data_IF_437956505843
#
_entry.id   IF_437956505843
#
_cell.length_a   1.000
_cell.length_b   1.000
_cell.length_c   1.000
_cell.angle_alpha   90.00
_cell.angle_beta   90.00
_cell.angle_gamma   90.00
#
_symmetry.space_group_name_H-M   'P 1'
#
loop_
_entity.id
_entity.type
_entity.pdbx_description
1 polymer ?
#
# COMPACT_ATOMS: atom_id res chain seq x y z
N UNK A 1 -12.60 -10.73 11.16
CA UNK A 1 -11.38 -11.03 11.72
C UNK A 1 -11.77 -12.11 12.89
N UNK A 2 -12.04 -13.36 12.83
CA UNK A 2 -11.70 -13.82 14.59
C UNK A 2 -11.54 -13.00 15.71
N UNK A 3 -12.41 -13.02 16.45
CA UNK A 3 -12.25 -12.56 18.00
C UNK A 3 -10.87 -13.10 18.40
N UNK A 4 -9.57 -12.34 18.46
CA UNK A 4 -8.38 -13.32 19.62
C UNK A 4 -7.30 -13.73 18.23
N UNK A 5 -8.04 -13.54 16.93
CA UNK A 5 -6.90 -13.54 15.79
C UNK A 5 -5.23 -12.76 16.19
N UNK A 6 -4.22 -13.35 15.92
CA UNK A 6 -2.86 -12.28 16.00
C UNK A 6 -2.86 -11.59 15.11
N UNK A 7 -1.84 -10.13 15.47
CA UNK A 7 -2.18 -9.08 14.48
C UNK A 7 -1.38 -9.50 13.26
N UNK A 8 -0.18 -9.81 13.32
CA UNK A 8 0.62 -10.67 12.38
C UNK A 8 1.36 -11.80 12.48
N UNK A 9 0.66 -12.99 11.56
CA UNK A 9 1.79 -14.08 11.69
C UNK A 9 1.99 -14.00 9.84
N UNK A 10 2.97 -14.90 9.81
CA UNK A 10 3.73 -15.30 8.48
C UNK A 10 3.96 -16.89 8.54
N UNK A 11 3.90 -17.39 7.13
CA UNK A 11 4.51 -18.94 6.74
C UNK A 11 5.70 -18.77 5.79
N UNK A 12 6.79 -19.37 6.30
CA UNK A 12 8.08 -19.48 5.83
C UNK A 12 7.96 -20.53 4.60
N UNK A 13 7.88 -20.39 3.15
CA UNK A 13 8.05 -21.87 2.17
C UNK A 13 8.87 -22.76 2.77
N UNK A 14 8.35 -24.08 2.68
CA UNK A 14 9.07 -25.38 3.00
C UNK A 14 9.05 -25.49 4.82
N UNK A 15 8.47 -24.75 5.83
CA UNK A 15 8.24 -24.98 7.02
C UNK A 15 7.14 -25.52 7.44
N UNK A 16 5.82 -24.85 6.46
CA UNK A 16 4.74 -25.72 6.95
C UNK A 16 4.10 -24.68 7.96
N UNK A 17 4.20 -24.09 8.89
CA UNK A 17 3.66 -24.08 10.12
C UNK A 17 3.21 -22.29 10.28
N UNK A 18 2.44 -21.54 10.63
CA UNK A 18 2.23 -19.87 10.81
C UNK A 18 3.28 -20.01 12.16
N UNK A 19 3.96 -18.85 11.76
CA UNK A 19 5.06 -18.34 12.88
C UNK A 19 4.08 -16.62 13.10
N UNK A 20 3.82 -16.30 14.49
CA UNK A 20 3.28 -15.60 15.36
C UNK A 20 4.17 -14.04 15.57
N UNK A 21 3.52 -13.26 15.04
CA UNK A 21 4.75 -12.06 15.40
C UNK A 21 3.71 -10.98 16.79
N UNK A 22 4.88 -11.25 18.04
CA UNK A 22 4.28 -10.26 19.24
C UNK A 22 4.31 -8.81 18.65
N UNK A 23 3.48 -8.19 18.59
CA UNK A 23 2.92 -7.12 18.01
C UNK A 23 2.85 -5.98 19.39
N UNK A 24 2.81 -6.63 20.31
CA UNK A 24 2.74 -6.32 21.68
C UNK A 24 0.97 -5.71 21.52
N UNK A 25 0.66 -5.03 21.95
CA UNK A 25 -0.86 -4.18 21.85
C UNK A 25 -1.13 -3.36 20.89
N UNK A 26 -0.04 -3.62 19.50
CA UNK A 26 -0.51 -2.96 18.35
C UNK A 26 -1.52 -3.93 17.53
N UNK A 27 -2.12 -3.56 16.61
CA UNK A 27 -3.13 -4.22 15.65
C UNK A 27 -2.54 -3.82 14.11
N UNK A 28 -3.26 -3.83 13.02
CA UNK A 28 -3.01 -2.94 11.79
C UNK A 28 -3.92 -1.82 11.43
N UNK A 29 -4.99 -1.48 12.74
CA UNK A 29 -6.10 -0.70 12.30
C UNK A 29 -6.06 -0.11 13.73
N UNK A 30 -5.11 -0.15 14.42
CA UNK A 30 -5.28 0.62 15.78
C UNK A 30 -5.30 1.99 15.79
N UNK A 31 -5.51 2.62 16.60
CA UNK A 31 -5.84 3.87 16.77
C UNK A 31 -4.14 4.65 16.90
N UNK A 32 -3.95 6.36 16.19
CA UNK A 32 -2.33 6.96 16.46
C UNK A 32 -1.28 6.42 15.44
N UNK A 33 -1.78 5.90 13.71
CA UNK A 33 -0.93 5.98 13.14
C UNK A 33 -0.48 6.66 12.45
N UNK A 34 -1.54 7.78 12.45
CA UNK A 34 -1.46 9.05 11.49
C UNK A 34 -0.64 10.05 12.63
N UNK A 35 -1.07 10.07 13.77
CA UNK A 35 0.07 10.98 14.98
C UNK A 35 1.45 10.64 14.81
N UNK A 36 1.69 9.00 14.86
CA UNK A 36 2.80 8.29 14.88
C UNK A 36 3.47 8.48 13.27
N UNK A 37 3.20 8.38 12.40
CA UNK A 37 3.41 9.10 11.10
C UNK A 37 3.98 10.63 10.77
N UNK A 38 3.18 11.74 11.66
CA UNK A 38 3.89 12.95 12.22
C UNK A 38 4.82 13.39 12.65
N UNK A 39 4.78 12.17 14.02
CA UNK A 39 5.81 12.45 14.59
C UNK A 39 7.16 11.58 14.36
N UNK A 40 7.15 10.47 13.08
CA UNK A 40 8.04 10.07 12.69
C UNK A 40 8.78 11.10 11.71
N UNK A 41 8.11 12.25 10.79
CA UNK A 41 8.48 13.09 10.15
C UNK A 41 9.27 13.83 10.71
N UNK A 42 8.86 14.70 11.49
CA UNK A 42 9.45 15.69 12.72
C UNK A 42 10.52 15.38 13.71
N UNK A 43 10.76 13.98 14.08
CA UNK A 43 11.72 13.56 14.31
C UNK A 43 12.45 12.94 13.49
N UNK A 44 12.64 12.66 12.49
CA UNK A 44 13.48 12.82 11.29
C UNK A 44 14.57 13.93 10.92
N UNK A 45 13.17 14.70 10.62
CA UNK A 45 13.91 16.01 10.16
C UNK A 45 14.94 16.65 11.43
N UNK A 46 14.75 16.88 12.80
CA UNK A 46 15.61 16.94 13.30
C UNK A 46 16.45 16.28 13.84
N UNK A 47 16.67 14.81 13.74
CA UNK A 47 17.73 14.24 13.80
C UNK A 47 18.53 14.17 12.20
N UNK A 48 18.34 14.91 10.97
CA UNK A 48 18.54 14.58 9.80
C UNK A 48 18.99 13.74 9.20
N UNK A 49 17.78 12.41 9.33
CA UNK A 49 17.54 11.08 8.93
C UNK A 49 16.64 11.00 7.86
N UNK A 50 16.42 10.04 7.43
CA UNK A 50 15.02 10.09 5.85
C UNK A 50 14.37 9.70 6.57
N UNK A 51 13.06 9.93 6.80
CA UNK A 51 11.73 9.57 7.02
C UNK A 51 11.13 8.31 6.23
N UNK A 52 10.26 7.22 7.11
CA UNK A 52 9.55 6.57 6.08
C UNK A 52 8.68 6.62 5.20
N UNK A 53 8.18 8.27 5.21
CA UNK A 53 7.35 8.80 4.27
C UNK A 53 7.80 9.59 3.40
N UNK A 54 9.44 9.59 3.27
CA UNK A 54 10.43 10.48 1.64
C UNK A 54 8.97 10.05 0.84
N UNK A 55 9.53 11.09 0.16
CA UNK A 55 8.58 10.92 -1.58
C UNK A 55 9.04 10.17 -2.10
N UNK A 56 10.43 9.52 -2.28
CA UNK A 56 10.46 8.12 -2.96
C UNK A 56 9.90 6.99 -2.54
N UNK A 57 9.89 6.93 -1.64
CA UNK A 57 8.90 5.35 -0.82
C UNK A 57 7.77 5.62 -1.31
N UNK A 58 7.10 7.50 -1.58
CA UNK A 58 5.79 7.55 -1.93
C UNK A 58 5.36 7.06 -3.37
N UNK A 59 6.41 7.45 -3.99
CA UNK A 59 6.68 7.32 -5.51
C UNK A 59 6.46 5.66 -6.05
N UNK A 60 7.69 4.91 -5.18
CA UNK A 60 7.84 3.63 -5.42
C UNK A 60 5.94 2.67 -4.96
N UNK A 61 5.77 3.30 -3.93
CA UNK A 61 4.45 2.07 -3.43
C UNK A 61 3.33 2.81 -4.42
N UNK A 62 3.35 4.33 -4.82
CA UNK A 62 2.27 4.73 -6.08
C UNK A 62 2.21 4.45 -7.27
N UNK A 63 3.38 3.97 -8.32
CA UNK A 63 3.65 3.39 -8.84
C UNK A 63 3.13 2.11 -9.70
N UNK A 64 3.17 1.22 -8.06
CA UNK A 64 2.45 0.37 -8.22
C UNK A 64 1.20 0.14 -8.41
N UNK A 65 0.28 1.14 -8.13
CA UNK A 65 -0.97 1.91 -7.90
C UNK A 65 -1.53 2.01 -9.48
N UNK A 66 -0.37 2.46 -10.21
CA UNK A 66 -1.07 3.16 -11.41
C UNK A 66 -0.44 1.63 -12.46
N UNK A 67 0.42 1.48 -12.07
CA UNK A 67 0.72 0.14 -13.26
C UNK A 67 -0.65 -1.16 -12.70
N UNK A 68 -1.36 -0.92 -11.88
CA UNK A 68 -2.38 -2.00 -12.05
C UNK A 68 -2.94 -1.54 -12.97
N UNK A 69 -3.45 0.21 -12.50
CA UNK A 69 -4.45 0.77 -13.46
C UNK A 69 -4.08 0.60 -15.28
N UNK A 70 -2.59 0.86 -15.38
CA UNK A 70 -2.24 0.58 -16.49
C UNK A 70 -2.59 -0.83 -16.98
N UNK A 71 -2.41 -1.74 -16.64
CA UNK A 71 -2.19 -3.13 -16.72
C UNK A 71 -3.60 -4.02 -17.28
N UNK A 72 -4.95 -3.32 -16.39
CA UNK A 72 -6.19 -2.54 -16.81
C UNK A 72 -6.35 -2.67 -18.06
N UNK A 73 -5.85 -0.95 -18.13
CA UNK A 73 -5.73 -0.42 -19.75
C UNK A 73 -5.66 -1.13 -21.02
N UNK A 74 -3.95 -1.84 -20.83
CA UNK A 74 -3.51 -2.39 -21.48
C UNK A 74 -3.55 -3.96 -21.97
N UNK A 75 -4.42 -4.06 -20.92
CA UNK A 75 -4.91 -5.97 -20.04
C UNK A 75 -3.91 -7.08 -20.66
N UNK A 76 -2.81 -6.44 -19.87
CA UNK A 76 -1.34 -7.30 -20.17
C UNK A 76 -0.33 -6.77 -18.88
N UNK A 77 0.83 -7.90 -19.10
CA UNK A 77 2.08 -7.33 -18.13
C UNK A 77 2.52 -6.02 -18.19
N UNK A 78 2.75 -5.28 -17.14
CA UNK A 78 3.34 -3.55 -16.62
C UNK A 78 4.50 -4.18 -16.08
N UNK A 79 5.66 -3.61 -17.34
CA UNK A 79 6.77 -3.31 -16.47
C UNK A 79 7.39 -2.42 -16.29
N UNK A 80 7.76 -2.11 -14.56
CA UNK A 80 8.07 -0.95 -14.07
C UNK A 80 9.90 -0.60 -14.34
N UNK A 81 10.54 0.95 -14.43
CA UNK A 81 9.92 2.17 -14.36
C UNK A 81 8.57 2.27 -14.72
N UNK A 82 7.29 2.76 -14.52
CA UNK A 82 6.20 3.36 -15.54
C UNK A 82 6.85 4.55 -16.79
N UNK A 83 6.66 4.46 -18.16
CA UNK A 83 7.21 5.57 -18.68
C UNK A 83 5.90 6.40 -19.30
N UNK A 84 4.37 6.16 -18.76
CA UNK A 84 3.21 7.06 -19.23
C UNK A 84 3.45 8.00 -18.21
N UNK A 85 2.64 8.89 -18.91
CA UNK A 85 2.59 10.42 -18.24
C UNK A 85 1.11 11.11 -18.03
N UNK A 86 0.36 10.33 -17.89
CA UNK A 86 -1.20 10.05 -18.00
C UNK A 86 -1.49 9.33 -16.91
N UNK A 87 -2.98 9.62 -16.15
CA UNK A 87 -3.86 8.49 -15.48
C UNK A 87 -4.44 7.49 -16.17
N UNK A 88 -4.55 6.23 -15.85
CA UNK A 88 -4.92 5.42 -16.58
C UNK A 88 -6.46 4.96 -15.95
N UNK A 89 -6.29 5.45 -14.67
CA UNK A 89 -7.62 5.47 -14.32
C UNK A 89 -8.82 6.17 -14.86
N UNK A 90 -7.85 7.47 -15.05
CA UNK A 90 -8.97 8.57 -15.60
C UNK A 90 -9.44 8.33 -16.83
N UNK A 91 -8.28 7.62 -18.22
CA UNK A 91 -8.85 7.36 -19.26
C UNK A 91 -9.90 6.22 -19.62
N UNK A 92 -9.95 5.32 -17.96
CA UNK A 92 -10.55 4.17 -18.29
C UNK A 92 -12.12 5.06 -17.71
N UNK A 93 -11.85 5.67 -16.77
CA UNK A 93 -13.31 6.29 -16.58
C UNK A 93 -14.00 6.85 -17.19
N UNK A 94 -13.53 7.72 -18.45
CA UNK A 94 -13.74 8.48 -19.39
C UNK A 94 -13.81 8.02 -20.64
N UNK A 95 -13.74 6.72 -20.55
CA UNK A 95 -14.39 5.57 -22.19
C UNK A 95 -15.09 4.63 -21.48
N UNK A 96 -15.68 5.23 -20.07
CA UNK A 96 -16.81 4.82 -19.61
C UNK A 96 -16.37 2.56 -19.68
N UNK A 97 -15.23 2.55 -19.09
CA UNK A 97 -15.04 1.04 -18.79
C UNK A 97 -14.71 0.61 -17.29
N UNK A 98 -15.07 1.77 -16.86
CA UNK A 98 -15.22 1.18 -15.39
C UNK A 98 -17.03 1.94 -15.19
N UNK A 99 -17.95 0.92 -14.32
CA UNK A 99 -19.23 0.54 -14.40
C UNK A 99 -19.99 0.63 -12.97
N UNK A 100 -19.10 1.59 -11.95
CA UNK A 100 -19.28 0.95 -10.69
C UNK A 100 -21.39 0.89 -10.45
N UNK A 101 -21.66 -0.10 -10.06
CA UNK A 101 -22.92 0.15 -9.41
C UNK A 101 -22.76 0.33 -7.63
N UNK A 102 -24.09 1.24 -7.33
CA UNK A 102 -23.86 1.48 -6.26
C UNK A 102 -24.39 0.21 -5.37
N UNK A 103 -24.19 0.03 -4.17
CA UNK A 103 -24.92 -0.66 -2.99
C UNK A 103 -25.69 -0.55 -2.96
N UNK A 104 -27.25 -1.74 -3.59
CA UNK A 104 -28.53 -1.48 -2.81
C UNK A 104 -28.84 -1.70 -1.60
#
# INVERSE_FOLDING_TARGET
MEPGAPALRYRRFGKGEWEVVDCGNEGMHGPGYIERAIADIVAALREGRESELCARNALNATEIIFACYESVRRRGRVDLPLTITDNPLVDLVERGEIKPRPKG
#
